data_IF_661188399413
#
_entry.id   IF_661188399413
#
_cell.length_a   1.000
_cell.length_b   1.000
_cell.length_c   1.000
_cell.angle_alpha   90.00
_cell.angle_beta   90.00
_cell.angle_gamma   90.00
#
_symmetry.space_group_name_H-M   'P 1'
#
loop_
_entity.id
_entity.type
_entity.pdbx_description
1 polymer ?
#
# COMPACT_ATOMS: atom_id res chain seq x y z
N UNK A 1 -0.93 -18.88 12.41
CA UNK A 1 0.13 -19.19 11.24
C UNK A 1 -0.12 -19.57 9.68
N UNK A 2 -0.85 -20.13 9.80
CA UNK A 2 -1.68 -20.39 7.99
C UNK A 2 -2.09 -19.70 7.30
N UNK A 3 -2.41 -18.62 7.56
CA UNK A 3 -2.78 -17.48 6.61
C UNK A 3 -1.41 -16.70 6.22
N UNK A 4 -0.52 -16.18 7.17
CA UNK A 4 0.59 -15.76 6.67
C UNK A 4 1.06 -16.69 5.48
N UNK A 5 1.34 -17.62 5.46
CA UNK A 5 1.66 -18.69 4.30
C UNK A 5 1.05 -18.05 2.66
N UNK A 6 -0.81 -17.96 3.46
CA UNK A 6 -1.42 -17.59 2.14
C UNK A 6 -1.06 -16.16 1.64
N UNK A 7 -0.93 -15.45 2.72
CA UNK A 7 -0.56 -14.30 2.44
C UNK A 7 1.05 -14.28 1.37
N UNK A 8 1.64 -14.96 1.87
CA UNK A 8 3.31 -14.83 1.11
C UNK A 8 2.90 -15.43 -0.17
N UNK A 9 1.77 -16.09 -0.92
CA UNK A 9 1.58 -15.84 -2.49
C UNK A 9 1.87 -14.88 -3.02
N UNK A 10 0.43 -14.44 -2.22
CA UNK A 10 0.43 -12.99 -2.72
C UNK A 10 1.63 -12.25 -2.97
N UNK A 11 2.23 -11.89 -1.77
CA UNK A 11 3.57 -11.42 -2.14
C UNK A 11 4.34 -11.65 -3.15
N UNK A 12 4.85 -13.17 -3.55
CA UNK A 12 5.51 -13.85 -4.28
C UNK A 12 5.05 -13.39 -5.73
N UNK A 13 3.50 -13.39 -6.28
CA UNK A 13 2.46 -13.05 -7.35
C UNK A 13 3.04 -11.11 -7.36
N UNK A 14 3.38 -10.07 -6.56
CA UNK A 14 3.26 -8.70 -6.62
C UNK A 14 4.89 -8.88 -7.18
N UNK A 15 5.95 -9.76 -6.47
CA UNK A 15 7.45 -9.13 -6.60
C UNK A 15 7.76 -10.01 -8.02
N UNK A 16 7.15 -11.29 -8.37
CA UNK A 16 7.44 -11.81 -9.61
C UNK A 16 6.79 -11.10 -10.84
N UNK A 17 5.83 -10.31 -10.42
CA UNK A 17 4.97 -9.47 -12.02
C UNK A 17 5.82 -8.00 -12.06
N UNK A 18 6.36 -8.40 -13.10
CA UNK A 18 7.05 -7.45 -14.20
C UNK A 18 5.95 -5.80 -14.06
N UNK A 19 5.22 -5.70 -14.36
CA UNK A 19 4.55 -4.66 -14.59
C UNK A 19 4.13 -3.96 -13.32
N UNK A 20 4.51 -4.36 -11.77
CA UNK A 20 4.94 -3.60 -10.97
C UNK A 20 6.08 -3.18 -10.54
N UNK A 21 6.59 -1.83 -10.76
CA UNK A 21 7.78 -1.53 -10.23
C UNK A 21 8.01 -1.19 -9.31
N UNK A 22 7.30 -1.06 -8.23
CA UNK A 22 7.57 -0.73 -7.05
C UNK A 22 8.37 0.88 -6.96
N UNK A 23 9.17 0.81 -5.90
CA UNK A 23 10.11 2.16 -5.37
C UNK A 23 11.29 1.93 -5.09
N UNK A 24 12.03 2.14 -5.39
CA UNK A 24 13.52 2.49 -4.58
C UNK A 24 13.89 2.80 -3.33
N UNK A 25 13.74 2.31 -2.56
CA UNK A 25 14.75 2.74 -1.37
C UNK A 25 16.61 2.74 -1.09
N UNK A 26 16.75 4.01 -1.12
CA UNK A 26 18.40 3.89 -1.09
C UNK A 26 18.57 4.71 0.48
N UNK A 27 19.97 4.70 0.61
CA UNK A 27 20.60 4.75 1.47
C UNK A 27 22.14 5.40 1.10
N UNK A 28 22.91 5.86 2.08
CA UNK A 28 24.09 5.80 1.77
C UNK A 28 25.02 4.73 1.32
N UNK A 29 24.68 3.66 1.60
CA UNK A 29 25.74 2.30 1.69
C UNK A 29 24.58 1.45 0.64
N UNK A 30 23.43 1.48 1.02
CA UNK A 30 22.51 0.40 0.28
C UNK A 30 21.23 1.21 -0.60
N UNK A 31 20.92 0.03 -1.34
CA UNK A 31 19.86 0.38 -2.55
C UNK A 31 18.51 -1.26 -2.63
N UNK A 32 17.68 -1.02 -2.22
CA UNK A 32 16.55 -2.62 -2.62
C UNK A 32 15.32 -1.97 -3.33
N UNK A 33 14.81 -2.66 -3.93
CA UNK A 33 13.54 -2.74 -4.57
C UNK A 33 12.91 -2.83 -3.73
N UNK A 34 11.61 -1.64 -3.33
CA UNK A 34 10.35 -2.64 -2.53
C UNK A 34 8.97 -2.32 -3.35
N UNK A 35 8.30 -3.65 -3.32
CA UNK A 35 7.01 -3.98 -4.10
C UNK A 35 5.75 -3.56 -3.21
N UNK A 36 6.51 -4.52 -2.26
CA UNK A 36 5.31 -5.12 -1.06
C UNK A 36 5.81 -5.21 0.21
N UNK A 37 5.35 -4.68 1.36
CA UNK A 37 5.34 -5.54 2.45
C UNK A 37 3.87 -5.37 3.50
N UNK A 38 3.97 -5.91 4.64
CA UNK A 38 2.82 -5.91 5.13
C UNK A 38 2.84 -7.05 6.50
N UNK A 39 1.66 -6.81 7.16
CA UNK A 39 1.99 -7.08 8.61
C UNK A 39 0.92 -7.95 9.15
N UNK A 40 0.59 -9.17 9.13
CA UNK A 40 -0.54 -9.88 9.23
C UNK A 40 -1.28 -9.68 7.79
N UNK A 41 -2.83 -9.11 8.12
CA UNK A 41 -3.62 -8.89 6.89
C UNK A 41 -3.52 -7.77 6.56
N UNK A 42 -2.86 -6.20 7.12
CA UNK A 42 -2.55 -5.05 6.92
C UNK A 42 -1.14 -5.27 5.42
N UNK A 43 -1.40 -5.05 4.55
CA UNK A 43 -0.88 -4.93 3.40
C UNK A 43 -0.53 -4.04 2.52
N UNK A 44 0.58 -3.48 2.27
CA UNK A 44 1.15 -2.49 1.11
C UNK A 44 1.65 -2.61 0.62
N UNK A 45 0.51 -2.05 -0.82
CA UNK A 45 1.67 -2.67 -2.13
C UNK A 45 2.04 -0.99 -2.83
N UNK A 46 3.75 -0.87 -3.15
CA UNK A 46 4.46 -0.08 -3.60
C UNK A 46 4.28 0.27 -4.95
N UNK A 47 3.89 1.28 -5.81
CA UNK A 47 4.00 1.44 -7.37
C UNK A 47 4.60 2.81 -7.61
N UNK A 48 5.23 2.45 -8.78
CA UNK A 48 6.46 3.67 -9.12
C UNK A 48 5.26 4.74 -10.13
N UNK A 49 3.90 4.09 -10.90
CA UNK A 49 3.13 5.07 -11.20
C UNK A 49 1.67 4.70 -11.48
N UNK A 50 0.35 5.42 -11.56
CA UNK A 50 -0.89 4.85 -11.05
C UNK A 50 -1.26 3.95 -11.87
N UNK A 51 -0.53 3.92 -13.47
CA UNK A 51 -1.02 2.75 -14.39
C UNK A 51 -0.71 1.46 -13.87
N UNK A 52 -0.09 1.21 -12.76
CA UNK A 52 0.50 -0.17 -12.00
C UNK A 52 -0.82 -0.63 -11.51
N UNK A 53 -1.91 0.61 -10.76
CA UNK A 53 -3.55 -0.11 -9.88
C UNK A 53 -3.66 -1.14 -10.82
N UNK A 54 -4.31 -0.94 -11.80
CA UNK A 54 -5.63 -2.03 -12.64
C UNK A 54 -4.46 -3.56 -12.51
N UNK A 55 -2.89 -3.42 -12.44
CA UNK A 55 -2.31 -4.64 -12.32
C UNK A 55 -2.69 -5.32 -11.10
N UNK A 56 -2.24 -4.98 -9.86
CA UNK A 56 -2.49 -4.85 -8.54
C UNK A 56 -3.81 -5.41 -8.46
N UNK A 57 -5.01 -4.91 -9.20
CA UNK A 57 -6.21 -4.94 -8.90
C UNK A 57 -6.63 -6.81 -9.23
N UNK A 58 -6.41 -6.82 -10.32
CA UNK A 58 -5.93 -8.15 -11.41
C UNK A 58 -5.55 -9.27 -10.91
N UNK A 59 -4.16 -8.71 -9.71
CA UNK A 59 -3.39 -9.92 -9.04
C UNK A 59 -3.91 -10.30 -7.69
N UNK A 60 -4.26 -9.24 -7.14
CA UNK A 60 -5.54 -9.72 -5.70
C UNK A 60 -6.40 -10.18 -6.21
N UNK A 61 -7.43 -9.58 -7.24
CA UNK A 61 -8.66 -10.72 -7.56
C UNK A 61 -8.67 -11.86 -7.85
N UNK A 62 -7.38 -12.32 -8.48
CA UNK A 62 -7.24 -13.48 -8.91
C UNK A 62 -6.39 -14.60 -8.13
N UNK A 63 -5.78 -13.83 -6.97
CA UNK A 63 -5.46 -14.36 -5.61
C UNK A 63 -6.67 -15.10 -4.92
N UNK A 64 -8.03 -13.95 -4.48
CA UNK A 64 -9.48 -13.88 -4.03
C UNK A 64 -9.95 -15.11 -4.70
N UNK A 65 -9.64 -15.18 -6.03
CA UNK A 65 -10.71 -16.26 -6.44
C UNK A 65 -9.95 -17.90 -5.88
N UNK A 66 -8.44 -17.92 -6.06
CA UNK A 66 -7.80 -18.95 -5.83
C UNK A 66 -7.81 -19.33 -4.06
N UNK A 67 -7.58 -18.01 -3.08
CA UNK A 67 -7.47 -18.43 -1.96
C UNK A 67 -8.67 -18.20 -1.07
N UNK A 68 -10.12 -17.56 -1.46
CA UNK A 68 -10.82 -17.36 -0.92
C UNK A 68 -10.78 -15.72 0.02
N UNK A 69 -9.43 -15.04 -0.34
CA UNK A 69 -8.98 -13.80 0.70
C UNK A 69 -8.99 -13.07 -0.11
N UNK A 70 -10.26 -11.70 -0.16
CA UNK A 70 -10.48 -10.73 -1.39
C UNK A 70 -10.33 -9.20 -0.40
N UNK A 71 -9.59 -8.25 -0.91
CA UNK A 71 -9.49 -7.21 -0.68
C UNK A 71 -10.48 -6.00 -0.17
N UNK A 72 -10.28 -5.98 0.86
CA UNK A 72 -11.14 -4.91 1.92
C UNK A 72 -11.28 -3.67 0.91
N UNK A 73 -11.93 -3.18 -0.20
CA UNK A 73 -11.72 -1.81 -1.01
C UNK A 73 -12.24 -0.72 0.27
N UNK A 74 -13.12 -0.95 1.15
CA UNK A 74 -13.62 -0.25 1.74
C UNK A 74 -12.62 0.68 3.05
N UNK A 75 -11.79 -0.62 3.20
CA UNK A 75 -10.35 0.08 4.04
C UNK A 75 -9.23 -0.07 3.08
N UNK A 76 -9.40 0.21 1.81
CA UNK A 76 -8.38 0.12 0.97
C UNK A 76 -8.12 1.54 0.83
N UNK A 77 -6.84 1.77 0.23
CA UNK A 77 -6.77 3.28 0.44
C UNK A 77 -5.17 3.75 -0.47
N UNK A 78 -5.41 4.72 -1.57
CA UNK A 78 -4.18 4.76 -2.54
C UNK A 78 -3.48 6.18 -1.71
N UNK A 79 -2.12 6.47 -1.51
CA UNK A 79 -1.97 7.51 -0.88
C UNK A 79 -0.55 7.47 -1.77
N UNK A 80 -0.49 9.08 -1.68
CA UNK A 80 0.24 9.73 -2.77
C UNK A 80 1.61 10.03 -2.12
N UNK A 81 2.67 9.14 -2.37
CA UNK A 81 4.09 9.53 -2.24
C UNK A 81 5.00 10.79 -2.48
N UNK A 82 5.64 11.31 -1.29
CA UNK A 82 6.40 12.29 -2.14
C UNK A 82 5.98 14.16 -2.04
N UNK A 83 4.71 13.82 -1.63
CA UNK A 83 3.75 15.58 -1.70
C UNK A 83 3.55 16.02 -3.05
N UNK A 84 3.32 15.12 -3.93
CA UNK A 84 3.22 15.28 -5.38
C UNK A 84 1.17 14.79 -5.39
N UNK A 85 0.27 15.49 -6.18
CA UNK A 85 -0.57 15.15 -6.05
C UNK A 85 -0.48 13.58 -7.10
N UNK A 86 -1.44 12.43 -6.88
CA UNK A 86 -1.86 11.07 -7.43
C UNK A 86 -1.61 11.64 -9.14
N UNK A 87 -1.60 11.42 -10.39
CA UNK A 87 -1.73 11.77 -11.52
C UNK A 87 -3.18 11.52 -11.27
N UNK A 88 -4.19 12.53 -12.60
CA UNK A 88 -5.25 12.37 -12.42
C UNK A 88 -5.59 11.58 -13.68
N UNK A 89 -6.36 10.47 -13.54
CA UNK A 89 -6.97 9.82 -14.84
C UNK A 89 -6.88 8.24 -14.74
N UNK A 90 -6.03 7.74 -13.48
CA UNK A 90 -6.10 6.07 -13.18
C UNK A 90 -7.10 6.13 -13.10
N UNK A 91 -8.10 4.88 -13.90
CA UNK A 91 -9.62 4.44 -14.00
C UNK A 91 -9.38 3.61 -12.74
N UNK A 92 -10.16 4.00 -11.47
CA UNK A 92 -10.31 3.28 -10.23
C UNK A 92 -11.53 2.55 -10.14
N UNK A 93 -11.80 1.57 -9.10
CA UNK A 93 -13.06 0.76 -8.93
C UNK A 93 -13.77 2.41 -8.12
N UNK A 94 -15.20 2.46 -8.25
CA UNK A 94 -15.87 3.23 -7.33
C UNK A 94 -15.56 3.34 -6.05
N UNK A 95 -15.14 2.21 -5.93
CA UNK A 95 -14.54 2.34 -3.85
C UNK A 95 -13.49 2.54 -3.38
N UNK A 96 -12.61 2.59 -4.53
CA UNK A 96 -11.25 2.41 -4.02
C UNK A 96 -10.75 4.36 -4.31
N UNK A 97 -10.63 4.57 -3.26
CA UNK A 97 -10.02 6.17 -3.36
C UNK A 97 -8.82 6.47 -3.10
N UNK A 98 -8.21 7.16 -3.92
CA UNK A 98 -7.02 8.14 -3.17
C UNK A 98 -7.51 8.86 -2.91
N UNK A 99 -6.28 9.03 -1.12
CA UNK A 99 -6.38 9.60 -0.55
C UNK A 99 -5.90 11.16 -0.77
N UNK A 100 -6.50 12.03 -0.18
CA UNK A 100 -6.75 13.83 -0.16
C UNK A 100 -5.18 14.07 0.81
N UNK A 101 -4.33 14.78 -0.17
CA UNK A 101 -2.83 15.38 0.33
C UNK A 101 -3.49 16.05 1.84
N UNK A 102 -4.24 16.38 2.25
CA UNK A 102 -4.72 17.40 3.13
C UNK A 102 -5.11 16.32 4.25
N UNK A 103 -5.95 14.84 4.43
CA UNK A 103 -5.63 13.93 5.04
C UNK A 103 -5.23 13.17 5.67
N UNK A 104 -5.08 12.54 6.63
CA UNK A 104 -4.30 11.19 7.23
C UNK A 104 -5.24 9.97 7.20
N UNK A 105 -4.36 9.08 7.31
CA UNK A 105 -5.65 7.84 7.64
C UNK A 105 -4.30 7.10 8.47
N UNK A 106 -4.75 5.83 9.01
CA UNK A 106 -3.95 4.87 10.04
C UNK A 106 -3.65 3.50 9.44
N UNK A 107 -2.56 3.37 9.56
CA UNK A 107 -1.72 2.34 8.79
C UNK A 107 -0.52 1.74 10.30
N UNK A 108 -1.20 0.58 10.58
CA UNK A 108 -0.14 -0.14 11.91
C UNK A 108 -0.13 1.06 12.91
N UNK A 109 -1.34 1.51 13.17
CA UNK A 109 -1.51 2.49 13.86
C UNK A 109 -1.25 4.13 14.37
N UNK A 110 -0.19 4.32 13.45
CA UNK A 110 0.51 5.75 12.51
C UNK A 110 -0.67 5.95 11.70
N UNK A 111 -0.55 7.60 11.83
CA UNK A 111 -0.95 8.19 11.13
C UNK A 111 -0.09 8.74 9.95
N UNK A 112 -0.30 7.86 8.35
CA UNK A 112 0.38 7.79 7.13
C UNK A 112 -0.57 9.08 6.14
N UNK A 113 -0.29 10.16 5.94
CA UNK A 113 -0.68 10.56 4.40
C UNK A 113 0.62 11.39 4.17
N UNK A 114 -0.02 12.36 2.55
CA UNK A 114 1.22 13.23 1.98
C UNK A 114 1.58 14.34 2.62
N UNK A 115 1.20 14.63 3.78
CA UNK A 115 1.45 15.83 3.98
C UNK A 115 1.41 15.56 6.16
N UNK A 116 1.63 14.77 6.15
CA UNK A 116 1.77 14.54 8.03
C UNK A 116 2.92 14.73 8.19
N UNK A 117 2.53 15.53 8.99
CA UNK A 117 4.23 15.67 10.60
C UNK A 117 4.39 14.62 11.10
N UNK A 118 5.74 14.07 11.42
CA UNK A 118 5.94 12.87 12.72
C UNK A 118 5.34 13.01 13.60
N UNK A 119 5.38 14.60 14.28
CA UNK A 119 4.91 14.92 15.49
C UNK A 119 3.75 14.06 16.11
N UNK A 120 2.96 14.77 15.09
CA UNK A 120 1.77 14.01 15.31
C UNK A 120 1.43 12.75 15.63
N UNK A 121 2.48 11.80 14.98
CA UNK A 121 1.97 10.27 15.43
C UNK A 121 3.06 10.37 16.86
N UNK A 122 3.70 11.21 17.30
CA UNK A 122 4.15 10.74 19.00
C UNK A 122 3.16 10.94 19.69
N UNK A 123 2.73 12.24 19.67
CA UNK A 123 1.41 13.18 20.71
C UNK A 123 0.46 12.19 21.00
N UNK A 124 0.08 11.36 19.60
CA UNK A 124 -0.96 10.41 19.68
C UNK A 124 -0.54 9.18 20.51
N UNK A 125 0.94 8.64 20.87
CA UNK A 125 1.68 7.87 21.26
C UNK A 125 1.60 7.73 22.52
N UNK A 126 1.72 9.27 23.21
CA UNK A 126 2.20 9.97 24.25
C UNK A 126 1.23 10.17 25.42
N UNK A 127 -0.22 10.03 24.57
CA UNK A 127 -1.98 10.25 24.78
C UNK A 127 -2.32 8.81 25.23
N UNK A 128 -1.63 7.84 25.04
CA UNK A 128 -2.07 6.27 25.23
C UNK A 128 -1.28 5.49 25.86
N UNK A 129 -0.31 6.20 26.67
CA UNK A 129 0.20 5.99 27.82
C UNK A 129 -0.25 6.52 29.27
#
# INVERSE_FOLDING_TARGET
MLFILAIELLYRLVDITTDIKGIQLANATQSFLLKVAGFADDTAIYLRTPAEVPVVLTITSSFGVASGLNVNIKKTMIIALGGKKAAAGCPLPPSLEILDPTRSCRYLGVQVGSSTSGHANWDTALRQL
#
